data_IF_611269790969
#
_entry.id   IF_611269790969
#
_cell.length_a   1.000
_cell.length_b   1.000
_cell.length_c   1.000
_cell.angle_alpha   90.00
_cell.angle_beta   90.00
_cell.angle_gamma   90.00
#
_symmetry.space_group_name_H-M   'P 1'
#
loop_
_entity.id
_entity.type
_entity.pdbx_description
1 polymer ?
#
# COMPACT_ATOMS: atom_id res chain seq x y z
N UNK A 1 -4.07 8.61 -7.11
CA UNK A 1 -3.34 10.08 -6.58
C UNK A 1 -3.69 10.50 -8.16
N UNK A 2 -3.85 9.90 -9.48
CA UNK A 2 -3.88 10.85 -10.52
C UNK A 2 -4.84 11.68 -11.18
N UNK A 3 -6.22 11.50 -10.09
CA UNK A 3 -7.45 12.24 -9.84
C UNK A 3 -7.66 13.82 -9.08
N UNK A 4 -6.62 13.40 -8.25
CA UNK A 4 -6.25 15.02 -7.30
C UNK A 4 -5.73 16.05 -7.84
N UNK A 5 -4.32 15.33 -8.50
CA UNK A 5 -3.52 15.65 -9.63
C UNK A 5 -4.28 16.56 -10.64
N UNK A 6 -4.96 15.79 -11.89
CA UNK A 6 -5.44 16.52 -12.61
C UNK A 6 -7.04 17.33 -12.00
N UNK A 7 -7.43 17.32 -10.84
CA UNK A 7 -8.18 18.01 -10.33
C UNK A 7 -7.61 19.64 -10.33
N UNK A 8 -6.42 19.42 -9.49
CA UNK A 8 -5.07 20.71 -8.87
C UNK A 8 -4.52 21.46 -10.62
N UNK A 9 -4.25 20.65 -11.15
CA UNK A 9 -4.36 21.33 -12.74
C UNK A 9 -5.67 21.60 -13.46
N UNK A 10 -6.49 21.70 -13.23
CA UNK A 10 -7.47 21.89 -13.93
C UNK A 10 -7.87 23.44 -12.74
N UNK A 11 -8.16 23.17 -11.52
CA UNK A 11 -8.39 24.52 -10.99
C UNK A 11 -6.77 25.46 -11.63
N UNK A 12 -5.59 25.14 -10.94
CA UNK A 12 -4.85 26.25 -11.72
C UNK A 12 -5.33 27.21 -13.01
N UNK A 13 -5.56 26.43 -14.05
CA UNK A 13 -5.97 26.37 -15.29
C UNK A 13 -7.28 27.43 -15.34
N UNK A 14 -7.91 27.37 -14.54
CA UNK A 14 -8.87 27.98 -14.31
C UNK A 14 -9.00 29.12 -13.40
N UNK A 15 -7.86 29.75 -12.81
CA UNK A 15 -7.16 30.46 -12.40
C UNK A 15 -5.90 32.10 -13.14
N UNK A 16 -6.13 31.33 -14.12
CA UNK A 16 -5.07 32.34 -15.02
C UNK A 16 -5.89 32.76 -16.13
N UNK A 17 -5.69 34.33 -15.24
CA UNK A 17 -6.25 35.36 -16.46
C UNK A 17 -5.37 36.15 -16.85
N UNK A 18 -5.47 36.93 -18.61
CA UNK A 18 -4.58 38.02 -19.08
C UNK A 18 -3.62 37.27 -19.63
N UNK A 19 -2.64 38.04 -20.11
CA UNK A 19 -1.47 37.94 -20.71
C UNK A 19 -0.93 36.56 -20.16
N UNK A 20 -0.76 36.31 -19.46
CA UNK A 20 0.01 35.01 -18.96
C UNK A 20 -0.66 33.77 -19.68
N UNK A 21 -1.70 33.62 -19.50
CA UNK A 21 -2.60 32.73 -20.47
C UNK A 21 -2.63 32.83 -21.97
N UNK A 22 -2.30 33.89 -22.50
CA UNK A 22 -2.21 33.98 -24.10
C UNK A 22 -0.62 33.47 -24.27
N UNK A 23 0.50 33.42 -23.36
CA UNK A 23 1.69 33.00 -23.65
C UNK A 23 2.06 31.74 -23.20
N UNK A 24 0.94 30.96 -22.11
CA UNK A 24 0.90 29.47 -22.09
C UNK A 24 -0.09 29.21 -23.39
N UNK A 25 -1.09 29.83 -24.21
CA UNK A 25 -1.49 29.23 -24.98
C UNK A 25 -0.43 29.35 -26.47
N UNK A 26 -0.12 30.51 -26.45
CA UNK A 26 1.07 30.74 -27.76
C UNK A 26 2.28 29.56 -27.72
N UNK A 27 2.52 29.34 -26.68
CA UNK A 27 3.74 28.30 -26.25
C UNK A 27 2.92 26.89 -26.63
N UNK A 28 2.00 26.32 -26.40
CA UNK A 28 1.17 25.25 -26.51
C UNK A 28 1.06 24.91 -27.92
N UNK A 29 0.75 26.29 -28.92
CA UNK A 29 0.42 25.62 -30.32
C UNK A 29 1.78 26.17 -30.82
N UNK A 30 2.87 26.87 -30.67
CA UNK A 30 4.25 26.11 -31.14
C UNK A 30 4.83 24.84 -30.58
N UNK A 31 4.63 24.50 -29.79
CA UNK A 31 4.69 22.98 -29.03
C UNK A 31 4.15 22.13 -29.94
N UNK A 32 2.62 22.01 -30.31
CA UNK A 32 1.73 21.78 -31.33
C UNK A 32 2.12 21.28 -32.80
N UNK A 33 2.75 22.92 -33.41
CA UNK A 33 3.12 22.60 -34.40
C UNK A 33 4.30 22.56 -34.84
N UNK A 34 5.45 22.33 -33.43
CA UNK A 34 7.09 21.55 -33.85
C UNK A 34 6.64 19.82 -33.91
N UNK A 35 6.05 19.32 -33.06
CA UNK A 35 5.30 18.14 -33.06
C UNK A 35 4.72 18.00 -34.31
N UNK A 36 3.77 18.44 -34.84
CA UNK A 36 3.08 18.27 -35.88
C UNK A 36 3.92 17.84 -37.07
N UNK A 37 5.23 18.79 -37.46
CA UNK A 37 6.48 18.82 -38.09
C UNK A 37 7.11 17.69 -37.92
N UNK A 38 7.26 17.97 -36.72
CA UNK A 38 8.11 16.34 -36.68
C UNK A 38 7.40 14.68 -37.14
N UNK A 39 6.11 14.32 -36.89
CA UNK A 39 5.47 13.74 -37.15
C UNK A 39 5.96 13.96 -38.74
N UNK A 40 5.64 14.76 -39.42
CA UNK A 40 5.63 14.80 -41.00
C UNK A 40 6.92 14.76 -41.11
N UNK A 41 7.96 14.94 -40.98
CA UNK A 41 8.85 14.65 -41.27
C UNK A 41 9.49 13.40 -40.54
N UNK A 42 8.67 12.14 -39.69
CA UNK A 42 8.87 11.18 -39.40
C UNK A 42 8.36 10.41 -40.72
N UNK A 43 7.13 10.80 -40.85
CA UNK A 43 6.09 10.04 -42.16
C UNK A 43 6.85 10.22 -43.04
N UNK A 44 7.37 11.20 -43.90
CA UNK A 44 7.97 11.57 -44.96
C UNK A 44 9.64 10.52 -45.09
N UNK A 45 10.68 10.49 -43.72
CA UNK A 45 11.57 9.04 -43.74
C UNK A 45 10.76 7.61 -43.30
N UNK A 46 9.55 7.42 -42.86
CA UNK A 46 8.57 6.28 -43.62
C UNK A 46 8.19 5.33 -44.58
N UNK A 47 8.02 6.65 -45.27
CA UNK A 47 7.52 6.26 -46.82
C UNK A 47 8.07 6.42 -47.80
N UNK A 48 9.06 5.35 -47.66
CA UNK A 48 9.15 4.77 -49.58
C UNK A 48 7.65 4.00 -49.66
N UNK A 49 6.62 4.71 -49.71
CA UNK A 49 5.69 3.72 -50.50
C UNK A 49 5.76 3.20 -52.11
N UNK A 50 5.78 1.62 -51.96
CA UNK A 50 5.47 1.35 -53.23
C UNK A 50 4.88 1.75 -54.45
N UNK A 51 3.52 2.43 -53.96
CA UNK A 51 3.23 3.14 -54.95
C UNK A 51 3.43 4.82 -55.32
N UNK A 52 3.46 4.19 -56.30
CA UNK A 52 4.11 6.17 -57.13
C UNK A 52 3.10 7.23 -56.79
N UNK A 53 1.51 7.19 -56.09
CA UNK A 53 1.31 8.22 -55.67
C UNK A 53 0.05 8.19 -54.63
N UNK A 54 -0.19 8.53 -54.17
CA UNK A 54 -1.59 8.60 -53.27
C UNK A 54 -2.88 8.33 -53.82
N UNK A 55 -3.04 8.83 -54.98
CA UNK A 55 -4.37 8.13 -55.81
C UNK A 55 -4.36 7.19 -56.26
N UNK A 56 -2.80 6.37 -56.88
CA UNK A 56 -2.55 5.07 -56.84
C UNK A 56 -3.27 3.56 -55.80
N UNK A 57 -3.06 4.30 -54.28
CA UNK A 57 -2.88 3.46 -53.26
C UNK A 57 -4.32 3.41 -52.93
N UNK A 58 -5.00 4.79 -53.34
CA UNK A 58 -6.68 4.90 -52.89
C UNK A 58 -7.65 3.78 -54.09
N UNK A 59 -6.87 4.00 -55.30
CA UNK A 59 -8.30 3.20 -56.34
C UNK A 59 -7.10 1.59 -56.11
N UNK A 60 -6.14 1.05 -55.49
CA UNK A 60 -5.65 -0.09 -55.06
C UNK A 60 -6.86 -0.66 -54.14
N UNK A 61 -7.01 0.21 -53.17
CA UNK A 61 -7.67 -0.42 -51.87
C UNK A 61 -9.19 -0.55 -52.17
N UNK A 62 -9.45 1.03 -53.01
CA UNK A 62 -10.95 0.72 -53.44
C UNK A 62 -11.56 -0.47 -53.78
N UNK A 63 -10.54 -1.19 -55.07
CA UNK A 63 -10.67 -2.59 -55.32
C UNK A 63 -10.77 -3.84 -54.50
N UNK A 64 -9.55 -3.28 -53.64
CA UNK A 64 -9.77 -4.40 -52.61
C UNK A 64 -11.20 -4.65 -51.58
N UNK A 65 -11.36 -3.53 -51.23
CA UNK A 65 -12.29 -3.44 -50.39
C UNK A 65 -13.44 -3.93 -51.35
N UNK A 66 -14.19 -3.61 -52.63
CA UNK A 66 -14.97 -3.97 -53.25
C UNK A 66 -14.87 -5.44 -53.61
N UNK A 67 -14.07 -6.19 -53.80
CA UNK A 67 -13.95 -7.23 -53.34
C UNK A 67 -14.10 -8.27 -51.95
N UNK A 68 -14.38 -7.46 -51.19
CA UNK A 68 -14.76 -8.18 -49.81
C UNK A 68 -15.86 -8.50 -49.89
N UNK A 69 -16.65 -9.45 -48.81
CA UNK A 69 -17.74 -9.77 -48.73
C UNK A 69 -18.70 -8.52 -48.21
N UNK A 70 -20.14 -8.20 -48.40
CA UNK A 70 -20.89 -7.27 -47.50
C UNK A 70 -20.80 -7.40 -46.01
N UNK A 71 -21.00 -8.43 -45.50
CA UNK A 71 -21.11 -8.67 -43.96
C UNK A 71 -19.79 -8.34 -43.38
N UNK A 72 -19.90 -7.38 -42.45
CA UNK A 72 -18.21 -7.24 -41.42
C UNK A 72 -17.63 -7.95 -40.56
N UNK A 73 -18.58 -9.58 -40.60
CA UNK A 73 -17.81 -10.51 -39.76
C UNK A 73 -17.07 -11.36 -40.76
N UNK A 74 -17.61 -11.47 -42.02
CA UNK A 74 -17.14 -12.36 -43.11
C UNK A 74 -15.75 -11.30 -43.38
N UNK A 75 -15.89 -10.12 -43.25
CA UNK A 75 -15.19 -9.26 -43.69
C UNK A 75 -14.07 -9.18 -43.33
N UNK A 76 -13.96 -9.31 -41.58
CA UNK A 76 -12.88 -9.86 -40.73
C UNK A 76 -12.31 -10.83 -40.71
N UNK A 77 -12.69 -11.83 -40.92
CA UNK A 77 -12.25 -13.16 -40.93
C UNK A 77 -11.80 -13.69 -42.58
N UNK A 78 -11.89 -12.76 -43.49
CA UNK A 78 -11.49 -12.98 -44.71
C UNK A 78 -10.09 -12.29 -44.70
N UNK A 79 -9.87 -10.68 -43.86
CA UNK A 79 -8.84 -10.04 -43.90
C UNK A 79 -7.80 -10.78 -43.66
N UNK A 80 -7.84 -11.15 -41.92
CA UNK A 80 -7.55 -12.23 -41.56
C UNK A 80 -6.78 -13.39 -42.03
N UNK A 81 -7.67 -13.97 -43.16
CA UNK A 81 -6.65 -15.19 -43.55
C UNK A 81 -6.30 -14.52 -44.63
N UNK A 82 -5.98 -13.52 -45.33
CA UNK A 82 -5.22 -12.99 -46.72
C UNK A 82 -4.48 -12.54 -45.41
N UNK A 83 -4.37 -11.94 -44.14
CA UNK A 83 -3.20 -11.43 -43.55
C UNK A 83 -2.09 -12.62 -43.02
N UNK A 84 -2.70 -13.57 -42.62
CA UNK A 84 -1.65 -14.45 -42.30
C UNK A 84 -1.21 -15.36 -43.83
N UNK A 85 -1.98 -15.26 -44.73
CA UNK A 85 -1.75 -16.07 -45.97
C UNK A 85 -0.27 -14.78 -46.31
N UNK A 86 -0.14 -13.56 -46.33
CA UNK A 86 0.70 -12.90 -46.54
C UNK A 86 1.76 -12.85 -45.75
N UNK A 87 1.62 -13.65 -44.46
CA UNK A 87 2.95 -13.90 -43.66
C UNK A 87 3.02 -12.48 -42.71
N UNK A 88 2.30 -12.03 -42.95
CA UNK A 88 1.88 -9.88 -41.90
C UNK A 88 1.44 -10.63 -40.39
N UNK A 89 0.26 -11.31 -40.18
CA UNK A 89 0.22 -12.13 -38.87
C UNK A 89 0.64 -13.52 -38.51
N UNK A 90 1.00 -13.77 -37.46
CA UNK A 90 1.42 -15.63 -36.96
C UNK A 90 0.28 -15.93 -37.21
N UNK A 91 0.43 -16.95 -37.09
CA UNK A 91 -0.70 -18.57 -37.32
C UNK A 91 -1.11 -18.38 -35.91
N UNK A 92 -2.54 -18.43 -35.18
CA UNK A 92 -2.37 -19.03 -34.28
C UNK A 92 -1.59 -20.16 -33.32
N UNK A 93 -1.33 -19.96 -32.38
CA UNK A 93 -0.69 -21.66 -31.81
C UNK A 93 -1.95 -22.61 -32.02
N UNK A 94 -1.58 -23.42 -32.37
CA UNK A 94 -1.96 -25.17 -31.86
C UNK A 94 -2.50 -25.15 -30.51
N UNK A 95 -3.77 -25.44 -30.48
CA UNK A 95 -4.63 -26.06 -29.11
C UNK A 95 -3.49 -26.51 -28.27
N UNK A 96 -2.36 -27.54 -28.46
CA UNK A 96 -1.74 -28.35 -28.40
C UNK A 96 -0.24 -27.56 -27.88
N UNK A 97 0.28 -26.56 -28.28
CA UNK A 97 0.95 -25.14 -27.79
C UNK A 97 0.09 -24.60 -26.73
N UNK A 98 -0.96 -24.42 -26.68
CA UNK A 98 -1.70 -23.92 -25.55
C UNK A 98 -1.83 -24.33 -24.21
N UNK A 99 -1.67 -25.72 -24.80
CA UNK A 99 -1.30 -26.38 -23.46
C UNK A 99 -0.47 -26.45 -22.62
N UNK A 100 0.69 -26.76 -23.47
CA UNK A 100 2.33 -26.61 -22.83
C UNK A 100 2.55 -25.73 -22.14
N UNK A 101 1.40 -24.14 -22.34
CA UNK A 101 1.74 -23.07 -21.64
C UNK A 101 0.88 -23.31 -20.30
N UNK A 102 0.08 -24.20 -19.72
CA UNK A 102 -0.80 -24.32 -18.81
C UNK A 102 0.72 -24.10 -17.37
N UNK A 103 0.52 -23.88 -16.28
CA UNK A 103 0.98 -24.00 -15.48
C UNK A 103 1.14 -25.27 -14.50
N UNK A 104 2.04 -25.76 -14.49
CA UNK A 104 2.49 -27.41 -13.54
C UNK A 104 0.84 -26.82 -12.45
N UNK A 105 0.38 -28.21 -11.71
CA UNK A 105 -0.20 -28.12 -10.78
C UNK A 105 0.63 -27.86 -9.25
N UNK A 106 1.67 -28.21 -9.78
CA UNK A 106 2.92 -28.31 -8.58
C UNK A 106 2.80 -26.76 -8.22
N UNK A 107 3.40 -26.36 -9.19
CA UNK A 107 3.75 -25.17 -8.91
C UNK A 107 2.45 -23.63 -8.64
N UNK A 108 1.46 -24.44 -8.88
CA UNK A 108 0.16 -23.39 -8.68
C UNK A 108 0.02 -24.30 -7.00
N UNK A 109 0.25 -25.01 -6.78
CA UNK A 109 0.21 -25.55 -5.05
C UNK A 109 1.28 -24.58 -4.09
N UNK A 110 2.37 -24.72 -4.87
CA UNK A 110 3.26 -24.06 -4.09
C UNK A 110 3.63 -22.93 -3.95
N UNK A 111 3.03 -21.74 -4.98
CA UNK A 111 2.50 -20.52 -4.69
C UNK A 111 0.98 -20.43 -4.32
N UNK A 112 0.52 -21.12 -4.35
CA UNK A 112 -0.71 -20.71 -2.75
C UNK A 112 -0.18 -21.19 -1.48
N UNK A 113 0.75 -22.32 -0.92
CA UNK A 113 1.20 -22.28 -0.15
C UNK A 113 1.85 -21.11 0.36
N UNK A 114 3.27 -20.78 -0.66
CA UNK A 114 3.69 -19.99 -0.01
C UNK A 114 2.71 -18.61 0.26
N UNK A 115 1.82 -18.16 -0.39
CA UNK A 115 1.60 -17.11 0.50
C UNK A 115 0.50 -17.13 1.75
N UNK A 116 -0.14 -18.57 1.83
CA UNK A 116 -0.23 -18.86 3.60
C UNK A 116 0.77 -18.94 4.14
N UNK A 117 2.04 -19.09 4.21
CA UNK A 117 2.96 -19.03 5.48
C UNK A 117 2.75 -17.91 6.32
N UNK A 118 3.03 -17.96 7.02
CA UNK A 118 2.95 -16.90 8.38
C UNK A 118 3.80 -15.58 8.30
N UNK A 119 5.07 -16.29 7.50
CA UNK A 119 6.15 -14.97 7.58
C UNK A 119 5.52 -14.14 6.16
N UNK A 120 5.01 -14.14 5.10
CA UNK A 120 4.14 -13.69 4.05
C UNK A 120 2.64 -13.34 4.26
N UNK A 121 2.37 -13.45 5.14
CA UNK A 121 0.73 -13.23 5.32
C UNK A 121 0.48 -13.47 6.94
N UNK A 122 -0.59 -12.94 7.16
CA UNK A 122 -0.90 -12.63 9.10
C UNK A 122 -2.62 -13.21 8.98
N UNK A 123 -3.29 -13.69 9.76
CA UNK A 123 -4.52 -14.61 9.96
C UNK A 123 -5.14 -13.27 10.85
N UNK A 124 -6.43 -12.88 9.98
CA UNK A 124 -7.26 -11.73 11.11
C UNK A 124 -7.66 -12.55 11.97
N UNK A 125 -7.82 -12.04 13.14
CA UNK A 125 -8.34 -13.12 14.40
C UNK A 125 -9.76 -12.87 14.38
N UNK A 126 -10.44 -12.05 14.16
CA UNK A 126 -11.95 -11.78 14.30
C UNK A 126 -13.36 -13.19 13.74
N UNK A 127 -13.86 -13.45 14.61
CA UNK A 127 -15.18 -14.24 14.36
C UNK A 127 -15.56 -14.05 13.09
N UNK A 128 -15.79 -13.16 12.08
CA UNK A 128 -16.22 -12.30 11.02
C UNK A 128 -15.43 -12.39 10.09
N UNK A 129 -13.80 -12.53 10.52
CA UNK A 129 -12.76 -12.79 9.40
C UNK A 129 -12.54 -14.25 8.89
N UNK A 130 -13.97 -14.26 8.22
CA UNK A 130 -13.75 -15.53 7.33
C UNK A 130 -14.40 -15.09 5.82
N UNK A 131 -14.08 -15.75 5.08
CA UNK A 131 -14.97 -15.64 3.55
C UNK A 131 -15.65 -17.42 3.27
N UNK A 132 -16.42 -17.09 2.71
CA UNK A 132 -17.10 -18.41 2.03
C UNK A 132 -16.86 -18.82 0.23
N UNK A 133 -16.30 -19.55 -0.18
CA UNK A 133 -16.29 -19.38 -1.41
C UNK A 133 -16.67 -21.27 -1.94
N UNK A 134 -16.99 -21.23 -3.40
CA UNK A 134 -17.28 -22.23 -3.54
C UNK A 134 -16.15 -22.73 -4.20
N UNK A 135 -15.56 -24.37 -3.55
CA UNK A 135 -14.69 -25.37 -4.08
C UNK A 135 -14.90 -25.23 -5.70
N UNK A 136 -13.77 -26.24 -6.30
CA UNK A 136 -13.97 -26.91 -7.64
C UNK A 136 -15.08 -27.90 -7.67
N UNK A 137 -15.26 -28.57 -6.64
CA UNK A 137 -16.36 -29.49 -6.44
C UNK A 137 -17.90 -28.89 -6.42
N UNK A 138 -17.84 -27.47 -6.65
CA UNK A 138 -19.38 -26.79 -5.81
C UNK A 138 -19.66 -26.34 -4.53
N UNK A 139 -19.04 -27.51 -3.67
CA UNK A 139 -19.11 -27.42 -2.70
C UNK A 139 -18.46 -26.00 -1.55
N UNK A 140 -18.98 -25.76 -0.37
CA UNK A 140 -18.96 -23.91 0.12
C UNK A 140 -17.48 -24.41 1.33
N UNK A 141 -16.68 -24.06 1.06
CA UNK A 141 -15.60 -23.69 1.87
C UNK A 141 -15.47 -22.11 2.40
N UNK A 142 -15.20 -22.31 4.19
CA UNK A 142 -15.31 -21.13 5.01
C UNK A 142 -13.56 -21.49 4.87
N UNK A 143 -12.95 -20.26 4.53
CA UNK A 143 -11.71 -19.77 4.80
C UNK A 143 -11.22 -18.21 5.59
N UNK A 144 -10.79 -18.23 7.12
CA UNK A 144 -10.20 -16.88 7.45
C UNK A 144 -9.16 -15.96 6.48
N UNK A 145 -9.83 -15.15 6.53
CA UNK A 145 -9.12 -13.96 6.01
C UNK A 145 -7.39 -13.86 6.52
N UNK A 146 -6.85 -13.61 5.52
CA UNK A 146 -5.27 -13.31 6.13
C UNK A 146 -4.74 -12.32 5.12
N UNK A 147 -3.99 -11.72 5.51
CA UNK A 147 -3.36 -9.97 4.94
C UNK A 147 -2.08 -9.81 4.77
N UNK A 148 -1.40 -9.92 3.64
CA UNK A 148 -0.37 -10.11 3.20
C UNK A 148 0.20 -8.96 3.77
N UNK A 149 1.95 -9.21 4.17
CA UNK A 149 3.18 -8.36 5.04
C UNK A 149 3.21 -7.29 3.95
N UNK A 150 3.59 -7.61 2.76
CA UNK A 150 4.50 -6.99 1.99
C UNK A 150 3.44 -6.90 0.51
N UNK A 151 3.47 -5.86 -0.17
CA UNK A 151 2.80 -5.70 -1.42
C UNK A 151 3.11 -6.96 -2.23
N UNK A 152 2.17 -7.05 -3.49
CA UNK A 152 2.06 -8.15 -4.30
C UNK A 152 3.25 -8.36 -5.20
N UNK A 153 4.49 -7.33 -5.31
CA UNK A 153 5.19 -6.77 -6.04
C UNK A 153 6.42 -7.56 -5.64
N UNK A 154 6.50 -7.32 -4.21
CA UNK A 154 7.55 -7.81 -2.92
C UNK A 154 7.30 -8.98 -2.82
N UNK A 155 6.56 -9.60 -2.69
CA UNK A 155 5.91 -10.90 -2.13
C UNK A 155 6.53 -11.69 -3.19
N UNK A 156 6.44 -11.14 -4.40
CA UNK A 156 6.67 -12.13 -5.80
C UNK A 156 8.18 -12.35 -6.07
N UNK A 157 9.02 -11.11 -5.33
CA UNK A 157 10.17 -10.92 -5.34
C UNK A 157 11.05 -11.50 -4.74
N UNK A 158 10.51 -11.90 -3.40
CA UNK A 158 10.34 -13.04 -2.31
C UNK A 158 10.48 -13.86 -2.74
N UNK A 159 9.41 -14.75 -2.98
CA UNK A 159 8.84 -15.86 -3.84
C UNK A 159 10.14 -16.19 -5.17
N UNK A 160 10.47 -15.50 -5.84
CA UNK A 160 11.13 -15.89 -6.95
C UNK A 160 13.19 -15.79 -6.40
N UNK A 161 12.98 -14.79 -4.77
CA UNK A 161 14.07 -15.41 -4.74
C UNK A 161 14.70 -16.82 -3.44
N UNK A 162 13.76 -16.94 -3.17
CA UNK A 162 13.81 -18.11 -2.55
C UNK A 162 13.61 -19.57 -3.46
N UNK A 163 12.94 -19.61 -4.73
CA UNK A 163 12.87 -20.67 -5.82
C UNK A 163 13.74 -20.35 -6.86
N UNK A 164 14.75 -19.25 -6.92
CA UNK A 164 15.34 -19.11 -7.62
C UNK A 164 16.48 -20.39 -8.88
N UNK A 165 16.21 -21.69 -7.99
CA UNK A 165 17.30 -22.33 -8.27
C UNK A 165 16.17 -23.47 -8.89
N UNK A 166 14.98 -23.06 -8.87
CA UNK A 166 14.05 -24.18 -9.32
C UNK A 166 13.48 -23.70 -11.00
N UNK A 167 14.49 -22.94 -11.91
CA UNK A 167 14.12 -22.48 -13.06
C UNK A 167 12.66 -22.40 -13.34
N UNK A 168 12.30 -21.41 -12.13
CA UNK A 168 10.84 -21.31 -12.78
C UNK A 168 10.42 -20.50 -13.39
N UNK A 169 9.26 -20.19 -14.63
CA UNK A 169 8.98 -18.97 -15.13
C UNK A 169 7.29 -19.14 -14.92
N UNK A 170 7.53 -18.16 -13.92
CA UNK A 170 6.29 -17.52 -13.59
C UNK A 170 6.62 -16.15 -13.75
N UNK A 171 5.24 -15.62 -14.15
CA UNK A 171 4.88 -14.13 -14.67
C UNK A 171 4.61 -13.16 -13.31
N UNK A 172 4.40 -12.12 -12.67
CA UNK A 172 3.96 -11.53 -12.09
C UNK A 172 2.69 -11.44 -12.30
N UNK A 173 2.06 -11.45 -13.30
CA UNK A 173 0.59 -11.75 -13.48
C UNK A 173 0.03 -12.68 -13.35
N UNK A 174 0.39 -13.64 -13.84
CA UNK A 174 0.18 -15.02 -13.18
C UNK A 174 0.37 -15.39 -11.97
N UNK A 175 1.52 -15.03 -10.93
CA UNK A 175 1.55 -15.12 -9.83
C UNK A 175 0.48 -14.20 -9.04
N UNK A 176 0.05 -13.21 -9.20
CA UNK A 176 -0.80 -12.48 -8.42
C UNK A 176 -2.16 -13.53 -9.18
N UNK A 177 -2.81 -13.96 -10.29
CA UNK A 177 -3.69 -14.53 -10.11
C UNK A 177 -4.31 -15.91 -9.67
N UNK A 178 -2.81 -16.48 -9.55
CA UNK A 178 -3.10 -17.48 -8.32
C UNK A 178 -2.97 -17.40 -6.56
N UNK A 179 -3.34 -16.15 -6.58
CA UNK A 179 -3.46 -15.78 -5.06
C UNK A 179 -4.81 -16.08 -4.43
N UNK A 180 -4.28 -16.59 -3.42
CA UNK A 180 -5.85 -17.03 -2.92
C UNK A 180 -6.70 -16.40 -2.47
N UNK A 181 -8.15 -16.47 -2.63
CA UNK A 181 -9.27 -15.17 -2.48
C UNK A 181 -9.84 -14.65 -0.95
N UNK A 182 -8.88 -15.70 0.04
CA UNK A 182 -8.98 -15.26 1.58
C UNK A 182 -7.99 -13.96 1.58
N UNK A 183 -6.94 -14.34 0.82
CA UNK A 183 -5.74 -13.06 0.99
C UNK A 183 -5.77 -11.88 0.60
N UNK A 184 -5.83 -10.78 1.32
CA UNK A 184 -6.17 -8.89 1.52
C UNK A 184 -4.61 -8.68 1.44
N UNK A 185 -4.96 -7.64 0.72
CA UNK A 185 -3.42 -7.03 0.32
C UNK A 185 -3.31 -5.96 1.41
N UNK A 186 -1.92 -5.78 1.81
CA UNK A 186 -1.61 -4.85 3.01
C UNK A 186 -1.97 -3.40 2.83
N UNK A 187 -2.63 -2.95 2.35
CA UNK A 187 -3.60 -1.71 2.29
C UNK A 187 -5.01 -1.81 3.01
N UNK A 188 -5.09 -3.09 3.44
CA UNK A 188 -6.01 -3.51 4.22
C UNK A 188 -5.78 -3.98 5.66
N UNK A 189 -4.50 -4.03 5.97
CA UNK A 189 -3.66 -4.35 7.64
C UNK A 189 -4.41 -2.52 8.09
N UNK A 190 -5.30 -2.70 9.55
CA UNK A 190 -5.02 -1.86 10.24
C UNK A 190 -3.83 -1.23 10.57
N UNK A 191 -3.82 -0.41 10.31
CA UNK A 191 -2.18 0.56 10.75
C UNK A 191 -1.92 0.04 12.60
N UNK A 192 -0.51 -0.87 12.49
CA UNK A 192 0.25 -1.97 13.67
C UNK A 192 0.63 -0.51 14.86
N UNK A 193 -0.54 0.55 14.98
CA UNK A 193 -0.60 1.82 16.36
C UNK A 193 -1.28 0.89 17.00
N UNK A 194 -1.06 0.68 18.25
CA UNK A 194 -2.28 0.25 19.77
C UNK A 194 -2.85 1.36 19.61
N UNK A 195 -4.62 0.67 19.57
CA UNK A 195 -5.13 1.99 19.48
C UNK A 195 -5.73 1.91 20.77
N UNK A 196 -5.15 1.14 22.07
CA UNK A 196 -5.58 1.62 23.43
C UNK A 196 -5.12 3.00 23.97
N UNK A 197 -5.96 3.45 24.77
CA UNK A 197 -6.32 4.49 25.31
C UNK A 197 -4.79 4.93 25.86
N UNK A 198 -3.56 4.33 26.46
CA UNK A 198 -2.71 4.27 26.78
C UNK A 198 -1.96 5.34 25.78
N UNK A 199 -1.72 4.26 24.48
CA UNK A 199 -0.16 5.35 23.53
C UNK A 199 -1.38 6.46 23.11
N UNK A 200 -2.64 6.08 22.31
CA UNK A 200 -3.94 7.24 21.98
C UNK A 200 -3.83 8.57 23.18
N UNK A 201 -3.84 8.42 24.19
CA UNK A 201 -3.85 9.78 25.27
C UNK A 201 -2.30 10.34 25.08
N UNK A 202 -1.38 9.76 25.05
CA UNK A 202 -0.15 10.38 25.19
C UNK A 202 0.04 10.70 23.74
N UNK A 203 -0.14 10.40 22.79
CA UNK A 203 -0.21 10.69 21.39
C UNK A 203 -0.69 12.10 21.51
N UNK A 204 -2.04 11.89 21.48
CA UNK A 204 -2.56 13.13 21.76
C UNK A 204 -2.25 14.69 22.16
N UNK A 205 -1.72 14.52 24.05
CA UNK A 205 -0.69 15.22 24.30
C UNK A 205 0.50 15.85 23.65
N UNK A 206 1.50 14.59 23.43
CA UNK A 206 2.62 15.33 22.83
C UNK A 206 2.13 16.37 21.10
N UNK A 207 1.07 15.44 20.50
CA UNK A 207 0.74 16.23 19.24
C UNK A 207 0.05 17.99 19.82
N UNK A 208 -0.49 18.23 21.07
CA UNK A 208 -0.93 19.41 21.09
C UNK A 208 0.50 20.08 22.03
N UNK A 209 1.50 19.30 22.32
CA UNK A 209 2.46 20.01 22.86
C UNK A 209 3.57 20.25 21.78
N UNK A 210 3.82 20.21 20.50
CA UNK A 210 4.86 20.09 19.66
C UNK A 210 4.97 21.54 19.56
N UNK A 211 3.80 22.22 19.29
CA UNK A 211 4.24 23.76 19.02
C UNK A 211 5.10 24.39 20.13
N UNK A 212 4.72 23.42 21.07
CA UNK A 212 5.57 24.21 22.69
C UNK A 212 6.76 24.18 23.00
N UNK A 213 7.13 22.72 22.32
CA UNK A 213 7.96 22.11 23.33
C UNK A 213 8.79 21.70 21.91
N UNK A 214 10.13 21.77 21.96
CA UNK A 214 10.89 21.73 20.38
C UNK A 214 10.98 20.39 19.97
N UNK A 215 11.62 19.89 21.53
CA UNK A 215 11.68 18.21 21.34
C UNK A 215 10.93 17.36 20.97
N UNK A 216 9.43 17.45 20.79
CA UNK A 216 8.26 17.19 20.94
C UNK A 216 8.42 17.35 19.20
N UNK A 217 8.55 18.68 18.50
CA UNK A 217 8.54 18.29 17.13
C UNK A 217 9.20 17.00 16.40
N UNK A 218 10.37 16.52 16.76
CA UNK A 218 11.40 15.79 16.47
C UNK A 218 11.15 14.82 16.46
N UNK A 219 9.95 14.04 17.17
CA UNK A 219 9.14 13.07 17.60
C UNK A 219 8.52 12.59 16.18
N UNK A 220 8.92 11.64 15.56
CA UNK A 220 8.25 11.03 14.82
C UNK A 220 6.99 9.97 15.22
N UNK A 221 7.71 9.23 15.98
CA UNK A 221 7.14 8.24 16.74
C UNK A 221 7.02 7.64 18.26
N UNK A 222 5.38 7.26 18.86
CA UNK A 222 5.67 6.87 20.30
C UNK A 222 7.14 6.18 20.61
N UNK A 223 7.74 5.59 19.83
CA UNK A 223 8.85 4.53 20.29
C UNK A 223 10.27 5.69 20.57
N UNK A 224 10.43 6.52 19.46
CA UNK A 224 11.23 7.59 19.94
C UNK A 224 10.89 8.35 21.48
N UNK A 225 9.58 8.84 21.81
CA UNK A 225 9.03 9.41 22.79
C UNK A 225 10.12 8.17 23.89
N UNK A 226 10.11 7.06 24.18
CA UNK A 226 10.01 6.07 24.74
C UNK A 226 11.38 5.73 25.42
N UNK A 227 12.51 6.02 24.05
CA UNK A 227 13.44 6.10 24.16
C UNK A 227 14.42 7.17 24.47
N UNK A 228 13.35 8.20 24.42
CA UNK A 228 13.63 9.41 25.22
C UNK A 228 14.13 9.32 26.82
N UNK A 229 13.03 8.57 27.09
CA UNK A 229 12.67 8.44 28.88
C UNK A 229 13.48 7.54 29.24
N UNK A 230 13.89 6.20 28.56
CA UNK A 230 14.60 5.15 29.46
C UNK A 230 15.90 4.55 29.18
N UNK A 231 16.55 4.20 29.92
CA UNK A 231 17.85 3.89 29.53
C UNK A 231 18.27 2.81 28.62
N UNK A 232 17.23 1.51 28.69
CA UNK A 232 16.71 0.45 28.18
C UNK A 232 15.60 0.48 28.38
N UNK A 233 14.50 -0.21 26.63
CA UNK A 233 13.53 -0.07 26.46
C UNK A 233 13.39 -2.05 26.70
N UNK A 234 14.26 -2.60 26.87
CA UNK A 234 13.68 -4.00 27.45
C UNK A 234 14.43 -4.31 29.06
N UNK A 235 14.93 -3.25 29.71
CA UNK A 235 14.97 -3.58 31.16
C UNK A 235 13.71 -3.02 31.70
N UNK A 236 13.25 -3.87 32.29
CA UNK A 236 12.01 -3.93 33.43
C UNK A 236 12.36 -2.87 34.10
N UNK A 237 13.58 -2.50 35.06
CA UNK A 237 13.76 -1.40 36.11
C UNK A 237 13.52 0.11 35.66
N UNK A 238 13.91 -0.02 34.18
CA UNK A 238 13.71 1.18 33.68
C UNK A 238 12.46 1.67 33.04
N UNK A 239 11.85 0.10 32.55
CA UNK A 239 10.26 0.67 32.15
C UNK A 239 9.24 0.81 32.90
N UNK A 240 9.47 0.26 34.20
CA UNK A 240 8.92 0.53 35.46
C UNK A 240 9.02 1.63 36.17
N UNK A 241 9.97 2.68 35.70
CA UNK A 241 10.29 3.54 36.61
C UNK A 241 11.21 3.59 38.07
N UNK A 242 11.85 2.03 38.69
CA UNK A 242 12.45 2.29 39.56
C UNK A 242 13.69 2.04 39.04
N UNK A 243 14.64 2.74 37.79
CA UNK A 243 15.46 3.07 37.37
C UNK A 243 16.38 4.39 37.70
N UNK A 244 17.38 4.74 38.75
CA UNK A 244 18.00 5.90 39.27
C UNK A 244 18.32 6.75 38.10
N UNK A 245 18.64 5.84 36.89
CA UNK A 245 19.61 6.57 35.68
C UNK A 245 18.83 7.36 35.06
N UNK A 246 17.04 7.00 34.78
CA UNK A 246 16.59 7.87 33.75
C UNK A 246 15.15 8.37 34.24
N UNK A 247 15.16 8.28 35.99
CA UNK A 247 14.04 8.93 36.63
C UNK A 247 13.59 10.24 36.45
N UNK A 248 14.93 11.48 35.79
CA UNK A 248 14.51 12.66 35.97
C UNK A 248 15.15 12.67 34.18
N UNK A 249 14.32 11.83 33.25
CA UNK A 249 15.05 12.25 31.91
C UNK A 249 13.70 12.94 31.65
N UNK A 250 12.66 12.57 32.22
CA UNK A 250 10.81 13.47 31.47
C UNK A 250 11.41 15.05 32.22
N UNK A 251 11.52 15.15 32.95
CA UNK A 251 12.03 16.23 33.89
C UNK A 251 13.29 17.39 32.80
N UNK A 252 14.35 16.62 32.35
CA UNK A 252 15.50 17.12 32.05
C UNK A 252 15.00 17.25 30.18
N UNK A 253 14.63 16.05 29.70
CA UNK A 253 13.73 16.35 28.11
C UNK A 253 12.72 16.50 27.82
N UNK A 254 11.70 16.71 28.97
CA UNK A 254 10.35 17.61 28.54
C UNK A 254 10.05 18.74 29.27
N UNK A 255 10.13 18.82 30.62
CA UNK A 255 9.88 19.71 31.33
C UNK A 255 11.04 20.99 30.77
N UNK A 256 12.20 20.83 30.78
CA UNK A 256 13.18 21.84 30.65
C UNK A 256 13.23 22.56 29.33
N UNK A 257 12.22 22.25 28.55
CA UNK A 257 12.23 22.95 27.13
C UNK A 257 10.79 23.61 26.97
N UNK A 258 9.91 23.84 27.79
CA UNK A 258 8.78 24.29 28.01
C UNK A 258 8.91 25.64 26.89
N UNK A 259 9.01 26.40 26.10
CA UNK A 259 8.79 27.46 25.54
C UNK A 259 7.89 28.57 26.30
N UNK A 260 6.75 28.71 26.50
CA UNK A 260 5.58 29.13 27.12
C UNK A 260 4.93 28.36 28.07
N UNK A 261 5.37 28.34 29.54
CA UNK A 261 4.33 27.50 30.23
C UNK A 261 3.10 28.12 30.68
N UNK A 262 2.90 29.38 30.68
CA UNK A 262 1.56 30.17 31.33
C UNK A 262 0.90 30.06 29.50
N UNK A 263 0.72 29.90 28.60
CA UNK A 263 0.13 29.64 27.68
C UNK A 263 -0.75 28.69 27.22
N UNK A 264 -2.28 29.42 27.15
CA UNK A 264 -3.41 28.68 27.09
C UNK A 264 -3.38 27.91 26.04
N UNK A 265 -3.55 26.46 26.11
CA UNK A 265 -4.02 25.28 25.33
C UNK A 265 -4.91 24.86 25.16
N UNK A 266 -5.78 23.82 23.94
CA UNK A 266 -6.52 23.02 23.86
C UNK A 266 -5.70 21.57 23.80
N UNK A 267 -6.12 20.83 24.43
CA UNK A 267 -6.10 19.34 23.60
C UNK A 267 -6.88 18.03 23.99
N UNK A 268 -6.70 16.87 23.59
CA UNK A 268 -7.95 15.66 23.24
C UNK A 268 -7.84 14.54 24.23
N UNK A 269 -8.31 14.18 25.14
CA UNK A 269 -8.02 12.43 25.73
C UNK A 269 -9.37 11.89 25.69
N UNK A 270 -8.90 10.69 24.93
CA UNK A 270 -9.99 9.52 25.61
C UNK A 270 -10.14 9.27 27.25
N UNK A 271 -11.71 9.56 27.40
CA UNK A 271 -12.14 9.01 28.88
C UNK A 271 -13.35 8.39 28.75
N UNK A 272 -13.17 6.96 29.62
CA UNK A 272 -14.20 6.19 29.99
C UNK A 272 -15.28 6.99 30.32
N UNK A 273 -16.46 7.16 30.06
CA UNK A 273 -17.51 7.70 30.82
C UNK A 273 -18.78 6.95 30.22
N UNK A 274 -19.92 6.14 31.32
CA UNK A 274 -21.20 5.73 31.01
C UNK A 274 -20.90 4.26 30.80
N UNK A 275 -19.75 3.80 30.61
CA UNK A 275 -19.83 2.73 30.37
C UNK A 275 -19.31 2.58 28.36
N UNK A 276 -18.75 4.02 28.04
CA UNK A 276 -18.14 4.22 26.56
C UNK A 276 -16.72 5.08 27.17
N UNK A 277 -16.18 4.72 25.66
CA UNK A 277 -15.00 5.75 25.54
C UNK A 277 -15.38 7.06 24.45
N UNK A 278 -15.31 8.11 25.20
CA UNK A 278 -15.30 9.44 24.61
C UNK A 278 -14.73 10.21 24.69
N UNK A 279 -14.22 10.72 23.13
CA UNK A 279 -12.79 11.62 23.18
C UNK A 279 -13.21 13.07 23.35
N UNK A 280 -13.10 13.70 24.48
CA UNK A 280 -13.11 15.06 25.44
C UNK A 280 -12.02 16.04 25.03
N UNK A 281 -12.75 17.16 24.55
CA UNK A 281 -11.94 18.40 24.92
C UNK A 281 -11.65 19.14 25.82
N UNK A 282 -10.37 19.24 25.99
CA UNK A 282 -10.08 19.98 27.63
C UNK A 282 -8.94 21.47 27.42
N UNK A 283 -9.04 22.45 27.94
CA UNK A 283 -8.26 23.49 27.95
C UNK A 283 -7.69 23.94 29.14
N UNK A 284 -6.23 24.18 29.35
CA UNK A 284 -5.63 24.79 30.36
C UNK A 284 -4.52 25.75 30.15
N UNK A 285 -3.75 25.30 30.86
CA UNK A 285 -2.37 26.03 30.54
C UNK A 285 -1.20 25.33 29.90
N UNK A 286 0.27 25.27 28.84
CA UNK A 286 0.77 24.94 28.48
C UNK A 286 1.37 23.89 30.16
N UNK A 287 1.71 23.96 30.83
CA UNK A 287 1.89 23.48 32.41
C UNK A 287 1.35 22.37 32.83
N UNK A 288 0.16 22.72 32.69
CA UNK A 288 -0.42 21.67 33.22
C UNK A 288 -1.23 20.47 32.13
N UNK A 289 -0.90 20.67 31.23
CA UNK A 289 -0.50 20.03 29.86
C UNK A 289 0.65 18.80 30.04
N UNK A 290 1.54 19.48 29.91
CA UNK A 290 2.89 18.54 30.55
C UNK A 290 2.77 17.87 31.95
N UNK A 291 2.31 18.86 33.24
CA UNK A 291 2.17 17.84 34.35
C UNK A 291 1.32 16.80 34.02
N UNK A 292 0.42 16.59 33.29
CA UNK A 292 -0.67 15.72 32.84
C UNK A 292 -0.17 14.55 32.23
N UNK A 293 0.71 15.09 31.27
CA UNK A 293 1.72 13.88 30.14
C UNK A 293 2.45 13.42 31.46
N UNK A 294 3.16 13.67 32.28
CA UNK A 294 3.51 13.07 33.15
C UNK A 294 2.97 11.99 34.07
N UNK A 295 2.12 12.40 34.75
CA UNK A 295 0.99 11.37 35.34
C UNK A 295 0.60 10.11 34.05
N UNK A 296 0.96 10.28 32.81
CA UNK A 296 0.52 9.47 32.19
C UNK A 296 1.73 8.63 31.81
N UNK A 297 2.82 8.85 31.93
CA UNK A 297 4.20 8.55 31.34
C UNK A 297 4.08 7.00 32.35
N UNK A 298 3.88 7.14 33.29
CA UNK A 298 4.18 5.36 33.82
C UNK A 298 3.16 4.42 33.26
N UNK A 299 2.36 4.86 33.49
CA UNK A 299 1.27 3.99 33.24
C UNK A 299 1.42 3.40 31.53
N UNK A 300 2.05 4.14 30.83
CA UNK A 300 2.25 3.75 29.41
C UNK A 300 3.52 3.17 29.50
N UNK A 301 4.59 3.54 29.66
CA UNK A 301 5.91 2.30 29.84
C UNK A 301 5.54 1.61 30.46
N UNK A 302 4.94 0.95 31.29
CA UNK A 302 4.40 -0.27 31.67
C UNK A 302 3.36 -1.25 30.96
N UNK A 303 2.81 -0.36 30.37
CA UNK A 303 1.86 -1.03 29.11
C UNK A 303 2.39 -1.42 27.85
N UNK A 304 3.17 -0.63 27.58
CA UNK A 304 4.66 -0.63 26.15
C UNK A 304 5.58 -2.07 26.54
N UNK A 305 6.41 -2.06 27.38
CA UNK A 305 6.70 -3.40 28.50
C UNK A 305 5.95 -4.53 27.84
N UNK A 306 5.08 -4.99 28.86
CA UNK A 306 4.05 -6.04 29.02
C UNK A 306 3.52 -6.13 27.82
N UNK A 307 3.35 -5.17 26.68
CA UNK A 307 2.68 -5.63 25.59
C UNK A 307 4.03 -6.21 24.93
N UNK A 308 5.24 -5.76 24.97
CA UNK A 308 6.25 -6.16 24.11
C UNK A 308 6.52 -7.72 24.58
N UNK A 309 6.78 -7.64 25.61
CA UNK A 309 7.26 -8.85 26.43
C UNK A 309 6.21 -10.29 26.38
N UNK A 310 4.99 -10.00 26.05
CA UNK A 310 3.62 -10.80 25.82
C UNK A 310 4.26 -11.27 24.17
N UNK A 311 4.33 -10.19 23.48
CA UNK A 311 4.38 -10.64 21.59
C UNK A 311 5.42 -11.36 21.74
N UNK A 312 6.49 -11.00 22.28
CA UNK A 312 7.93 -11.73 22.26
C UNK A 312 7.83 -13.33 22.90
N UNK A 313 7.14 -13.19 23.59
CA UNK A 313 7.07 -14.58 24.61
C UNK A 313 5.98 -15.52 23.34
N UNK A 314 4.76 -14.84 22.81
CA UNK A 314 3.77 -15.67 21.49
C UNK A 314 4.52 -15.98 20.36
N UNK A 315 5.66 -14.83 20.02
CA UNK A 315 6.01 -15.61 18.65
C UNK A 315 7.19 -16.44 19.07
N UNK A 316 7.88 -17.18 20.28
CA UNK A 316 8.45 -17.53 20.74
C UNK A 316 7.48 -18.85 20.58
N UNK A 317 6.77 -18.88 21.65
CA UNK A 317 5.63 -20.01 21.56
C UNK A 317 4.91 -20.54 20.18
N UNK A 318 5.24 -19.72 18.93
CA UNK A 318 4.59 -19.91 17.40
C UNK A 318 5.71 -20.85 17.02
N UNK A 319 6.97 -21.25 17.60
CA UNK A 319 8.36 -21.48 16.52
C UNK A 319 8.69 -23.06 17.41
N UNK A 320 8.53 -22.90 18.77
CA UNK A 320 8.39 -24.24 20.15
C UNK A 320 7.32 -24.79 19.93
N UNK A 321 6.08 -24.48 19.53
CA UNK A 321 4.72 -25.59 19.87
C UNK A 321 4.74 -26.84 18.86
N UNK A 322 4.60 -27.88 18.54
CA UNK A 322 4.04 -28.85 17.73
C UNK A 322 2.53 -28.65 18.65
N UNK A 323 1.85 -28.28 19.43
CA UNK A 323 0.35 -28.28 19.88
C UNK A 323 -0.42 -27.28 19.33
N UNK A 324 -1.86 -27.27 19.45
CA UNK A 324 -2.51 -25.87 19.22
C UNK A 324 -2.72 -25.70 20.75
N UNK A 325 -2.47 -24.09 20.86
CA UNK A 325 -2.81 -23.57 21.86
C UNK A 325 -3.34 -22.24 21.87
N UNK A 326 -4.42 -22.10 22.57
CA UNK A 326 -5.37 -20.78 22.57
C UNK A 326 -4.73 -20.42 23.44
N UNK A 327 -4.21 -18.70 23.28
CA UNK A 327 -3.62 -17.91 24.40
C UNK A 327 -4.43 -16.71 24.12
N UNK A 328 -5.15 -15.98 25.13
CA UNK A 328 -5.72 -14.90 25.44
C UNK A 328 -4.77 -14.00 25.90
N UNK A 329 -4.86 -12.81 25.11
CA UNK A 329 -4.27 -11.50 25.26
C UNK A 329 -5.18 -10.40 26.56
N UNK A 330 -4.49 -10.52 28.05
CA UNK A 330 -5.02 -9.06 28.16
C UNK A 330 -5.07 -7.95 27.53
N UNK A 331 -5.79 -7.04 27.34
CA UNK A 331 -5.92 -5.71 27.00
C UNK A 331 -5.66 -4.74 27.96
#
# INVERSE_FOLDING_TARGET
MKRKSRIRDNTRRQNLKGDLLEQIRTRQKQASKKYREKIKLERSNAQQSSYNCRQSLGKAVKRAVQALPKDNNKRLIVVQHIARDLNIISKPADKQVRQQRSLSVELKDLVIEFYNRDDISYTLPGKRDYITIKDENGMLITLQKRILLYNVRETYQLFLSEYANNNISLSLTSFNELRPKNMLINSRMPHRSCLCQYHENVNLLLISLSKYIPLCVALNSLQEFTSMLVCDEQDEKCMFSHCQLCSDNFDNNVMKYITNPAKHIKWFQWVYEEGKTVKNEFSGTTNQCVKLLKEKVQVFLNHVFIKRQQAAFFEQMKVSSNKEIICILCQ
#
